data_IF_868099640692
#
_entry.id   IF_868099640692
#
_cell.length_a   1.000
_cell.length_b   1.000
_cell.length_c   1.000
_cell.angle_alpha   90.00
_cell.angle_beta   90.00
_cell.angle_gamma   90.00
#
_symmetry.space_group_name_H-M   'P 1'
#
loop_
_entity.id
_entity.type
_entity.pdbx_description
1 polymer ?
#
# COMPACT_ATOMS: atom_id res chain seq x y z
N UNK A 1 2.80 -39.31 10.72
CA UNK A 1 1.81 -38.34 10.67
C UNK A 1 2.66 -37.36 10.74
N UNK A 2 3.90 -36.57 10.43
CA UNK A 2 4.78 -35.58 10.57
C UNK A 2 4.36 -35.04 9.12
N UNK A 3 4.06 -35.52 7.69
CA UNK A 3 4.08 -34.50 6.64
C UNK A 3 2.91 -33.38 6.39
N UNK A 4 1.69 -34.18 6.93
CA UNK A 4 0.69 -33.19 6.94
C UNK A 4 0.21 -31.94 7.84
N UNK A 5 0.98 -32.25 9.19
CA UNK A 5 0.97 -31.13 9.93
C UNK A 5 2.21 -30.41 9.35
N UNK A 6 2.98 -30.21 8.96
CA UNK A 6 3.74 -29.59 7.74
C UNK A 6 3.51 -28.71 7.03
N UNK A 7 2.36 -29.46 6.25
CA UNK A 7 1.56 -28.56 5.09
C UNK A 7 0.56 -27.51 5.48
N UNK A 8 -0.10 -28.38 6.93
CA UNK A 8 -1.06 -26.99 7.27
C UNK A 8 -0.63 -25.92 8.12
N UNK A 9 0.57 -26.12 8.64
CA UNK A 9 1.27 -24.80 9.32
C UNK A 9 1.89 -24.13 7.72
N UNK A 10 2.76 -24.38 6.70
CA UNK A 10 2.69 -23.86 6.11
C UNK A 10 1.38 -23.51 5.06
N UNK A 11 0.59 -23.71 4.93
CA UNK A 11 -0.84 -23.15 4.26
C UNK A 11 -1.13 -22.34 5.54
N UNK A 12 -1.05 -22.21 6.40
CA UNK A 12 -1.63 -20.91 7.64
C UNK A 12 -0.92 -20.00 7.38
N UNK A 13 0.59 -19.98 7.34
CA UNK A 13 1.58 -18.93 7.59
C UNK A 13 1.40 -18.54 6.08
N UNK A 14 1.51 -18.82 4.79
CA UNK A 14 0.78 -18.26 3.39
C UNK A 14 -0.56 -17.39 3.51
N UNK A 15 -1.55 -18.00 4.17
CA UNK A 15 -2.97 -17.27 4.68
C UNK A 15 -2.79 -16.15 5.32
N UNK A 16 -1.74 -15.93 6.78
CA UNK A 16 -1.91 -14.58 7.00
C UNK A 16 -0.85 -13.89 6.81
N UNK A 17 0.23 -14.31 5.52
CA UNK A 17 1.06 -13.40 4.40
C UNK A 17 0.22 -12.77 3.93
N UNK A 18 -0.50 -13.31 2.90
CA UNK A 18 -1.31 -13.02 2.16
C UNK A 18 -2.30 -12.12 2.62
N UNK A 19 -3.03 -12.08 4.12
CA UNK A 19 -4.07 -11.38 4.80
C UNK A 19 -2.74 -9.72 5.09
N UNK A 20 -2.02 -9.66 5.43
CA UNK A 20 -1.45 -9.05 5.91
C UNK A 20 -0.85 -7.96 4.50
N UNK A 21 -0.55 -8.69 3.54
CA UNK A 21 -0.52 -8.31 2.05
C UNK A 21 -1.81 -6.85 1.78
N UNK A 22 -3.14 -8.16 2.10
CA UNK A 22 -4.42 -6.80 1.64
C UNK A 22 -4.75 -5.79 2.36
N UNK A 23 -4.01 -6.45 4.01
CA UNK A 23 -4.10 -4.94 5.16
C UNK A 23 -3.12 -3.57 4.64
N UNK A 24 -1.77 -3.97 4.26
CA UNK A 24 -0.94 -2.81 3.59
C UNK A 24 -1.14 -2.09 2.52
N UNK A 25 -1.54 -3.21 1.70
CA UNK A 25 -2.51 -2.24 0.21
C UNK A 25 -3.40 -1.63 0.56
N UNK A 26 -4.52 -2.21 1.64
CA UNK A 26 -5.34 -1.10 1.75
C UNK A 26 -5.08 0.19 2.39
N UNK A 27 -4.11 -0.16 3.58
CA UNK A 27 -3.60 1.33 4.05
C UNK A 27 -2.77 2.24 3.16
N UNK A 28 -2.03 2.01 2.55
CA UNK A 28 -1.45 2.46 0.86
C UNK A 28 -2.53 3.24 0.39
N UNK A 29 -3.54 2.40 -0.14
CA UNK A 29 -4.48 3.05 -0.67
C UNK A 29 -5.42 4.10 -0.24
N UNK A 30 -6.03 3.95 1.41
CA UNK A 30 -6.30 5.54 2.14
C UNK A 30 -5.15 6.51 2.75
N UNK A 31 -3.83 5.62 2.59
CA UNK A 31 -2.69 6.79 3.03
C UNK A 31 -3.21 7.89 2.14
N UNK A 32 -3.07 7.07 0.39
CA UNK A 32 -2.44 7.94 -0.78
C UNK A 32 -4.23 8.90 -0.88
N UNK A 33 -5.00 8.66 -0.74
CA UNK A 33 -6.47 9.16 -0.36
C UNK A 33 -6.37 10.22 0.25
N UNK A 34 -5.76 10.11 1.75
CA UNK A 34 -6.26 11.22 2.52
C UNK A 34 -4.80 12.27 2.01
N UNK A 35 -3.58 12.16 1.59
CA UNK A 35 -3.17 13.03 0.80
C UNK A 35 -3.42 13.71 -0.24
N UNK A 36 -4.02 13.09 -0.82
CA UNK A 36 -4.86 14.15 -2.08
C UNK A 36 -6.18 14.89 -1.57
N UNK A 37 -6.69 14.17 -0.46
CA UNK A 37 -7.31 14.82 0.32
C UNK A 37 -7.11 16.19 0.92
N UNK A 38 -6.25 16.18 1.98
CA UNK A 38 -5.11 17.14 2.28
C UNK A 38 -4.90 18.20 1.33
N UNK A 39 -4.52 17.60 0.36
CA UNK A 39 -4.26 18.41 -0.98
C UNK A 39 -4.64 19.51 -1.34
N UNK A 40 -5.95 18.80 -1.93
CA UNK A 40 -7.60 19.21 -2.49
C UNK A 40 -7.77 20.36 -1.05
N UNK A 41 -7.47 20.25 0.18
CA UNK A 41 -7.85 21.09 1.05
C UNK A 41 -7.06 22.45 1.34
N UNK A 42 -5.87 22.36 0.57
CA UNK A 42 -4.80 23.28 0.25
C UNK A 42 -3.63 23.25 1.09
N UNK A 43 -3.67 21.98 1.90
CA UNK A 43 -2.35 22.03 2.16
C UNK A 43 -1.46 21.92 1.57
N UNK A 44 0.03 22.80 1.97
CA UNK A 44 1.03 22.00 1.35
C UNK A 44 1.82 21.33 1.00
N UNK A 45 2.65 20.79 -0.09
CA UNK A 45 3.67 19.73 0.15
C UNK A 45 4.65 19.98 1.25
N UNK A 46 5.07 20.99 1.52
CA UNK A 46 6.21 20.85 2.77
C UNK A 46 5.56 20.25 4.32
N UNK A 47 3.95 20.88 4.58
CA UNK A 47 3.53 20.45 5.74
C UNK A 47 3.14 18.62 6.15
N UNK A 48 2.56 18.09 4.30
CA UNK A 48 2.71 17.03 4.22
C UNK A 48 4.03 16.08 4.60
N UNK A 49 4.83 17.04 3.88
CA UNK A 49 6.56 16.04 4.13
C UNK A 49 6.84 16.78 5.35
N UNK A 50 6.32 16.91 6.39
CA UNK A 50 6.38 17.30 7.79
C UNK A 50 5.76 15.95 8.51
N UNK A 51 5.38 15.42 8.39
CA UNK A 51 4.74 14.09 9.23
C UNK A 51 5.33 12.99 8.56
N UNK A 52 6.06 13.27 7.39
CA UNK A 52 7.10 11.68 6.97
C UNK A 52 8.24 11.46 7.08
N UNK A 53 8.58 13.13 7.91
CA UNK A 53 10.73 13.43 8.31
C UNK A 53 10.59 13.85 6.93
N UNK A 54 9.87 14.24 5.68
CA UNK A 54 9.98 14.82 4.34
C UNK A 54 10.43 16.44 4.14
N UNK A 55 11.62 16.52 3.03
CA UNK A 55 11.90 17.48 2.65
C UNK A 55 10.08 18.14 1.45
N UNK A 56 10.03 19.13 1.06
CA UNK A 56 8.88 19.81 0.09
C UNK A 56 9.48 18.65 -1.19
N UNK A 57 10.12 18.53 -1.60
CA UNK A 57 10.80 18.11 -2.89
C UNK A 57 10.57 16.71 -2.32
N UNK A 58 11.65 15.72 -1.30
CA UNK A 58 10.84 14.30 -1.15
C UNK A 58 9.57 13.98 -0.99
N UNK A 59 8.43 14.92 -0.30
CA UNK A 59 7.35 14.55 0.03
C UNK A 59 6.43 14.48 -1.90
N UNK A 60 6.85 15.74 -2.61
CA UNK A 60 6.17 15.84 -4.17
C UNK A 60 6.92 14.25 -5.14
N UNK A 61 8.22 14.13 -4.25
CA UNK A 61 8.45 12.70 -5.72
C UNK A 61 7.89 11.84 -5.46
N UNK A 62 7.74 11.37 -3.78
CA UNK A 62 7.01 10.24 -3.28
C UNK A 62 5.61 10.17 -3.61
N UNK A 63 4.70 11.00 -3.45
CA UNK A 63 3.59 10.94 -3.44
C UNK A 63 2.10 11.70 -4.74
N UNK A 64 3.20 12.12 -5.48
CA UNK A 64 3.21 13.17 -6.82
C UNK A 64 3.66 12.31 -7.67
N UNK A 65 4.12 11.37 -7.95
CA UNK A 65 4.53 10.38 -8.88
C UNK A 65 3.67 9.12 -9.01
N UNK A 66 3.31 8.66 -7.28
CA UNK A 66 3.31 7.13 -7.28
C UNK A 66 1.93 6.80 -7.52
N UNK A 67 0.73 7.85 -8.69
CA UNK A 67 -0.35 7.43 -8.66
C UNK A 67 -0.87 6.66 -9.78
N UNK A 68 0.04 5.60 -10.34
CA UNK A 68 -0.70 4.77 -10.97
C UNK A 68 -1.06 3.51 -9.63
N UNK A 69 -2.69 3.40 -9.65
CA UNK A 69 -2.96 2.14 -9.21
C UNK A 69 -2.84 1.00 -9.95
N UNK A 70 -2.05 -0.65 -9.25
CA UNK A 70 -2.01 -1.35 -9.42
C UNK A 70 -3.08 -2.10 -10.01
N UNK A 71 -3.57 -1.97 -11.05
CA UNK A 71 -4.21 -2.54 -12.03
C UNK A 71 -4.00 -4.18 -11.87
N UNK A 72 -5.28 -5.15 -11.03
CA UNK A 72 -4.58 -6.21 -11.64
C UNK A 72 -4.21 -6.93 -12.94
N UNK A 73 -3.57 -7.28 -13.41
CA UNK A 73 -3.70 -7.31 -14.87
C UNK A 73 -4.64 -7.90 -15.17
N UNK A 74 -5.98 -8.09 -16.51
CA UNK A 74 -7.08 -9.12 -16.92
C UNK A 74 -6.77 -10.37 -16.84
N UNK A 75 -7.12 -10.79 -15.60
CA UNK A 75 -6.99 -12.65 -15.52
C UNK A 75 -7.71 -13.19 -17.18
N UNK A 76 -6.56 -13.63 -17.99
CA UNK A 76 -7.15 -14.98 -18.95
C UNK A 76 -8.05 -14.46 -19.27
N UNK A 77 -8.83 -14.26 -20.36
CA UNK A 77 -9.79 -13.89 -21.67
C UNK A 77 -9.50 -15.12 -22.34
N UNK A 78 -10.26 -16.39 -22.47
CA UNK A 78 -10.77 -17.40 -23.39
C UNK A 78 -9.55 -18.74 -23.77
#
# INVERSE_FOLDING_TARGET
MGAKSSNEAKAKALASLAAAKQIREAAESDEFAAIQAARSAGASWSRIGELYGLTKQGAQQRFKRGSKPNSPAPADEA
#
